data_IF_025228080370
#
_entry.id   IF_025228080370
#
_cell.length_a   1.000
_cell.length_b   1.000
_cell.length_c   1.000
_cell.angle_alpha   90.00
_cell.angle_beta   90.00
_cell.angle_gamma   90.00
#
_symmetry.space_group_name_H-M   'P 1'
#
loop_
_entity.id
_entity.type
_entity.pdbx_description
1 polymer ?
#
# COMPACT_ATOMS: atom_id res chain seq x y z
N UNK A 1 -3.34 -20.53 33.26
CA UNK A 1 -3.86 -18.90 34.24
C UNK A 1 -4.98 -19.05 34.08
N UNK A 2 -5.89 -18.72 34.81
CA UNK A 2 -7.17 -18.52 34.84
C UNK A 2 -7.41 -17.25 35.12
N UNK A 3 -7.80 -16.13 34.19
CA UNK A 3 -8.03 -15.03 34.40
C UNK A 3 -9.60 -14.83 34.43
N UNK A 4 -10.09 -14.83 35.63
CA UNK A 4 -11.35 -14.26 36.31
C UNK A 4 -12.78 -13.64 35.23
N UNK A 5 -13.32 -14.13 34.20
CA UNK A 5 -14.35 -13.38 33.63
C UNK A 5 -14.77 -12.48 34.35
N UNK A 6 -14.89 -11.21 34.69
CA UNK A 6 -15.47 -10.34 35.17
C UNK A 6 -16.74 -9.71 34.07
N UNK A 7 -17.70 -9.96 34.11
CA UNK A 7 -19.16 -9.68 33.76
C UNK A 7 -19.51 -10.53 32.26
N UNK A 8 -20.88 -10.59 31.74
CA UNK A 8 -21.18 -10.85 30.60
C UNK A 8 -20.65 -10.57 29.98
N UNK A 9 -19.47 -11.19 28.59
CA UNK A 9 -19.03 -10.21 27.61
C UNK A 9 -19.94 -10.55 26.43
N UNK A 10 -20.59 -9.94 25.99
CA UNK A 10 -21.94 -10.11 24.54
C UNK A 10 -20.65 -10.28 23.72
N UNK A 11 -20.28 -11.16 22.85
CA UNK A 11 -19.58 -11.03 21.73
C UNK A 11 -20.30 -11.01 20.56
N UNK A 12 -20.34 -9.35 20.10
CA UNK A 12 -21.21 -9.18 18.98
C UNK A 12 -20.53 -9.55 17.84
N UNK A 13 -20.83 -10.62 17.03
CA UNK A 13 -20.24 -10.99 15.88
C UNK A 13 -20.32 -9.95 14.87
N UNK A 14 -19.45 -9.13 14.47
CA UNK A 14 -20.06 -8.02 13.16
C UNK A 14 -19.93 -8.93 11.73
N UNK A 15 -20.67 -9.28 11.51
CA UNK A 15 -20.94 -9.77 9.78
C UNK A 15 -21.02 -8.81 8.32
N UNK A 16 -19.05 -9.19 7.92
CA UNK A 16 -19.24 -8.19 6.88
C UNK A 16 -20.06 -8.69 5.84
N UNK A 17 -21.16 -7.91 5.47
CA UNK A 17 -21.49 -8.40 4.26
C UNK A 17 -20.85 -8.96 3.07
N UNK A 18 -20.68 -10.14 2.72
CA UNK A 18 -20.16 -11.17 1.84
C UNK A 18 -20.69 -10.15 0.35
N UNK A 19 -19.50 -9.36 -0.31
CA UNK A 19 -19.26 -8.99 -1.35
C UNK A 19 -19.57 -10.25 -2.86
N UNK A 20 -20.68 -9.85 -3.47
CA UNK A 20 -21.23 -11.05 -4.47
C UNK A 20 -19.91 -11.19 -5.28
N UNK A 21 -19.50 -12.64 -5.50
CA UNK A 21 -18.72 -12.76 -6.27
C UNK A 21 -19.13 -12.82 -7.73
N UNK A 22 -18.59 -12.42 -8.51
CA UNK A 22 -19.00 -12.48 -9.83
C UNK A 22 -18.54 -14.19 -10.72
N UNK A 23 -19.17 -14.62 -11.63
CA UNK A 23 -19.03 -15.61 -12.30
C UNK A 23 -18.85 -15.54 -13.96
N UNK A 24 -18.64 -14.51 -14.31
CA UNK A 24 -18.55 -13.78 -15.63
C UNK A 24 -16.85 -13.16 -16.25
N UNK A 25 -16.67 -14.29 -16.87
CA UNK A 25 -15.44 -14.65 -17.82
C UNK A 25 -14.97 -12.97 -18.34
N UNK A 26 -13.64 -12.46 -17.15
CA UNK A 26 -12.82 -11.53 -17.20
C UNK A 26 -11.71 -11.74 -17.96
N UNK A 27 -10.82 -10.78 -18.97
CA UNK A 27 -9.61 -11.22 -19.71
C UNK A 27 -8.64 -10.43 -18.56
N UNK A 28 -7.25 -10.64 -18.64
CA UNK A 28 -6.15 -10.01 -18.33
C UNK A 28 -5.09 -9.99 -18.65
N UNK A 29 -4.14 -9.37 -18.92
CA UNK A 29 -3.13 -10.11 -19.21
C UNK A 29 -1.71 -10.50 -17.75
N UNK A 30 -1.51 -11.58 -18.19
CA UNK A 30 -0.50 -11.71 -17.37
C UNK A 30 1.11 -11.04 -17.18
N UNK A 31 2.13 -11.64 -16.50
CA UNK A 31 3.73 -10.90 -16.85
C UNK A 31 4.25 -10.70 -17.63
N UNK A 32 3.70 -11.95 -19.06
CA UNK A 32 4.70 -12.66 -20.26
C UNK A 32 3.53 -11.69 -21.03
N UNK A 33 2.32 -10.89 -21.13
CA UNK A 33 1.76 -10.49 -21.66
C UNK A 33 1.00 -11.24 -22.74
N UNK A 34 0.68 -12.26 -21.88
CA UNK A 34 -0.65 -13.64 -22.58
C UNK A 34 -1.96 -13.05 -21.81
N UNK A 35 -2.75 -13.29 -22.35
CA UNK A 35 -4.12 -13.18 -22.26
C UNK A 35 -4.66 -14.58 -21.52
N UNK A 36 -5.42 -13.67 -20.11
CA UNK A 36 -5.39 -14.95 -19.10
C UNK A 36 -7.13 -14.79 -19.22
N UNK A 37 -8.06 -15.33 -18.43
CA UNK A 37 -9.18 -15.52 -18.18
C UNK A 37 -9.76 -15.69 -16.33
N UNK A 38 -10.23 -14.72 -15.71
CA UNK A 38 -10.32 -15.11 -14.58
C UNK A 38 -12.15 -15.19 -14.59
N UNK A 39 -12.60 -15.96 -13.89
CA UNK A 39 -13.96 -16.46 -13.89
C UNK A 39 -14.77 -16.39 -11.97
N UNK A 40 -13.96 -15.98 -11.36
CA UNK A 40 -14.44 -15.89 -9.77
C UNK A 40 -13.50 -14.21 -9.51
N UNK A 41 -14.73 -13.49 -9.28
CA UNK A 41 -13.91 -12.47 -8.22
C UNK A 41 -15.21 -11.45 -8.05
N UNK A 42 -14.49 -10.04 -7.20
CA UNK A 42 -15.13 -9.15 -6.80
C UNK A 42 -14.60 -8.12 -7.69
N UNK A 43 -16.12 -7.80 -7.82
CA UNK A 43 -16.85 -5.92 -8.60
C UNK A 43 -16.56 -5.15 -6.95
N UNK A 44 -15.00 -4.60 -7.45
CA UNK A 44 -15.09 -3.45 -6.56
C UNK A 44 -15.84 -2.02 -6.95
N UNK A 45 -16.72 -1.30 -5.37
CA UNK A 45 -17.58 -0.74 -5.72
C UNK A 45 -16.83 0.80 -5.08
N UNK A 46 -17.63 1.93 -5.59
CA UNK A 46 -16.99 3.12 -4.33
C UNK A 46 -17.39 3.04 -3.02
N UNK A 47 -16.40 3.40 -2.23
CA UNK A 47 -16.71 3.87 -0.59
C UNK A 47 -15.93 4.43 -0.45
N UNK A 48 -16.92 6.08 0.01
CA UNK A 48 -16.62 7.46 0.47
C UNK A 48 -17.19 7.36 1.70
N UNK A 49 -15.79 7.55 2.62
CA UNK A 49 -16.58 8.28 4.16
C UNK A 49 -16.34 9.78 4.16
N UNK A 50 -16.81 10.12 4.69
CA UNK A 50 -17.23 12.17 4.96
C UNK A 50 -16.07 12.32 5.83
N UNK A 51 -15.73 11.14 6.71
CA UNK A 51 -14.35 11.14 7.78
C UNK A 51 -13.88 9.88 7.78
N UNK A 52 -12.53 9.93 7.93
CA UNK A 52 -12.06 8.60 8.37
C UNK A 52 -11.25 8.97 9.78
N UNK A 53 -12.04 9.53 10.87
CA UNK A 53 -10.82 10.37 11.97
C UNK A 53 -11.62 8.86 12.82
N UNK A 54 -12.32 8.25 12.99
CA UNK A 54 -12.59 7.17 13.93
C UNK A 54 -11.87 6.03 13.45
N UNK A 55 -11.53 5.09 14.35
CA UNK A 55 -10.66 3.74 13.73
C UNK A 55 -11.35 2.94 13.28
N UNK A 56 -12.68 2.90 13.14
CA UNK A 56 -13.55 1.85 12.21
C UNK A 56 -13.53 2.09 10.71
N UNK A 57 -13.07 3.27 10.73
CA UNK A 57 -13.91 3.82 9.30
C UNK A 57 -12.73 3.95 8.08
N UNK A 58 -11.68 3.77 8.85
CA UNK A 58 -9.73 4.31 8.18
C UNK A 58 -9.73 3.19 7.25
N UNK A 59 -10.06 1.76 7.38
CA UNK A 59 -9.66 0.31 6.43
C UNK A 59 -11.01 0.08 5.58
N UNK A 60 -10.21 -0.29 4.80
CA UNK A 60 -10.91 -1.14 3.73
C UNK A 60 -10.49 -2.41 3.43
N UNK A 61 -10.93 -3.92 4.05
CA UNK A 61 -10.39 -4.53 4.43
C UNK A 61 -10.38 -5.65 2.68
N UNK A 62 -9.32 -6.14 1.98
CA UNK A 62 -9.05 -6.84 0.85
C UNK A 62 -8.69 -8.17 1.34
N UNK A 63 -9.81 -9.43 1.81
CA UNK A 63 -9.43 -10.61 1.83
C UNK A 63 -8.54 -10.84 0.45
N UNK A 64 -8.10 -12.18 1.16
CA UNK A 64 -7.10 -12.92 -0.29
C UNK A 64 -8.09 -13.17 -1.50
N UNK A 65 -7.66 -12.55 -2.76
CA UNK A 65 -8.94 -12.91 -3.88
C UNK A 65 -8.84 -12.36 -5.20
N UNK A 66 -9.31 -12.29 -6.17
CA UNK A 66 -9.51 -11.32 -7.30
C UNK A 66 -10.61 -10.18 -6.90
N UNK A 67 -10.02 -9.47 -7.65
CA UNK A 67 -10.84 -7.83 -7.78
C UNK A 67 -10.81 -7.26 -9.09
N UNK A 68 -11.99 -6.46 -9.27
CA UNK A 68 -11.87 -6.48 -11.04
C UNK A 68 -12.67 -4.42 -10.44
N UNK A 69 -11.83 -4.02 -11.25
CA UNK A 69 -12.31 -2.59 -11.05
C UNK A 69 -12.61 -2.05 -12.78
N UNK A 70 -14.37 -1.92 -12.81
CA UNK A 70 -15.10 -1.25 -13.83
C UNK A 70 -15.44 0.24 -13.94
N UNK A 71 -14.93 1.26 -14.49
CA UNK A 71 -15.74 2.29 -14.41
C UNK A 71 -14.74 3.19 -13.52
N UNK A 72 -15.51 4.48 -12.85
CA UNK A 72 -14.75 4.97 -11.97
C UNK A 72 -14.87 4.68 -10.58
N UNK A 73 -13.78 3.69 -9.68
CA UNK A 73 -14.21 3.31 -8.57
C UNK A 73 -13.47 4.74 -7.46
N UNK A 74 -13.61 5.46 -6.63
CA UNK A 74 -12.76 5.70 -5.56
C UNK A 74 -13.53 5.20 -3.68
N UNK A 75 -12.16 5.17 -3.50
CA UNK A 75 -12.36 4.17 -2.04
C UNK A 75 -11.65 5.28 -0.98
N UNK A 76 -12.12 6.29 -0.32
CA UNK A 76 -11.78 6.80 0.92
C UNK A 76 -11.04 6.25 1.73
N UNK A 77 -11.59 5.08 2.64
CA UNK A 77 -10.46 4.30 3.50
C UNK A 77 -9.48 3.99 2.91
N UNK A 78 -8.54 3.47 3.45
CA UNK A 78 -6.95 2.90 3.28
C UNK A 78 -7.68 1.94 2.52
N UNK A 79 -6.76 0.91 1.92
CA UNK A 79 -6.97 -0.98 1.39
C UNK A 79 -6.19 -1.13 1.77
N UNK A 80 -6.72 -1.92 2.84
CA UNK A 80 -5.49 -3.08 3.63
C UNK A 80 -5.83 -4.52 3.28
N UNK A 81 -4.74 -4.82 2.28
CA UNK A 81 -4.72 -6.39 1.86
C UNK A 81 -4.68 -7.25 2.99
N UNK A 82 -5.06 -8.44 2.60
CA UNK A 82 -4.96 -9.86 3.42
C UNK A 82 -4.79 -11.19 3.04
N UNK A 83 -3.68 -11.30 2.74
CA UNK A 83 -2.90 -12.05 2.19
C UNK A 83 -2.58 -12.16 0.40
N UNK A 84 -2.95 -13.10 -0.33
CA UNK A 84 -2.75 -12.18 -2.12
C UNK A 84 -3.98 -12.09 -2.68
N UNK A 85 -3.94 -10.90 -2.54
CA UNK A 85 -4.77 -10.02 -3.16
C UNK A 85 -4.58 -9.43 -4.78
N UNK A 86 -5.33 -9.98 -5.98
CA UNK A 86 -5.09 -9.84 -7.32
C UNK A 86 -6.63 -8.68 -7.84
N UNK A 87 -6.16 -7.46 -8.42
CA UNK A 87 -6.40 -6.71 -8.84
C UNK A 87 -6.46 -6.45 -10.42
N UNK A 88 -7.48 -6.82 -11.30
CA UNK A 88 -7.69 -6.59 -12.79
C UNK A 88 -8.09 -5.20 -13.06
N UNK A 89 -7.20 -3.79 -13.96
CA UNK A 89 -8.20 -2.75 -13.95
C UNK A 89 -8.79 -2.95 -15.10
N UNK A 90 -9.50 -2.93 -15.23
CA UNK A 90 -10.01 -2.67 -16.84
C UNK A 90 -9.77 -2.01 -17.80
N UNK A 91 -10.12 -1.99 -18.93
CA UNK A 91 -9.84 -0.94 -19.95
C UNK A 91 -10.92 0.35 -19.80
N UNK A 92 -10.38 1.57 -19.49
CA UNK A 92 -10.85 2.73 -19.47
C UNK A 92 -11.21 3.21 -17.62
N UNK A 93 -10.91 1.90 -17.19
CA UNK A 93 -11.28 2.36 -16.12
C UNK A 93 -10.18 2.63 -14.53
N UNK A 94 -10.89 3.32 -13.75
CA UNK A 94 -10.13 4.21 -12.38
C UNK A 94 -10.23 3.49 -11.22
N UNK A 95 -9.17 3.23 -10.48
CA UNK A 95 -9.47 3.06 -8.87
C UNK A 95 -8.75 4.23 -8.72
N UNK A 96 -8.97 4.83 -7.64
CA UNK A 96 -8.37 6.11 -6.73
C UNK A 96 -8.82 5.93 -5.40
N UNK A 97 -7.66 4.96 -4.98
CA UNK A 97 -7.13 4.44 -3.26
C UNK A 97 -6.63 6.09 -2.86
N UNK A 98 -7.48 6.80 -2.23
CA UNK A 98 -7.61 8.46 -1.27
C UNK A 98 -6.33 8.31 -0.20
N UNK A 99 -6.46 6.82 0.33
CA UNK A 99 -5.45 7.00 1.46
C UNK A 99 -4.17 5.57 1.08
N UNK A 100 -4.11 5.43 0.00
CA UNK A 100 -3.34 4.31 -0.72
C UNK A 100 -3.77 2.84 -0.60
N UNK A 101 -3.24 2.27 -0.61
CA UNK A 101 -2.88 0.41 -0.23
C UNK A 101 -2.28 0.11 0.49
N UNK A 102 -2.28 -0.81 1.73
CA UNK A 102 -1.19 -1.51 2.81
C UNK A 102 -1.04 -2.96 2.00
N UNK A 103 0.29 -2.92 2.02
CA UNK A 103 0.73 -4.11 1.67
C UNK A 103 2.07 -4.90 2.81
N UNK A 104 1.34 -5.76 3.54
CA UNK A 104 2.12 -5.88 4.72
C UNK A 104 2.81 -7.32 4.31
N UNK A 105 4.12 -7.42 5.63
CA UNK A 105 4.72 -8.94 5.43
C UNK A 105 3.80 -10.01 5.66
N UNK A 106 3.68 -10.91 4.75
CA UNK A 106 3.02 -12.14 4.34
C UNK A 106 1.88 -11.57 3.11
N UNK A 107 1.56 -10.46 2.63
CA UNK A 107 0.94 -9.55 2.26
C UNK A 107 1.08 -10.12 0.41
N UNK A 108 0.28 -10.41 -0.49
CA UNK A 108 0.97 -9.94 -1.58
C UNK A 108 -0.21 -8.98 -2.64
N UNK A 109 0.28 -8.14 -3.55
CA UNK A 109 -0.85 -7.10 -3.87
C UNK A 109 -0.35 -7.43 -5.25
N UNK A 110 -0.87 -7.80 -6.44
CA UNK A 110 -0.64 -7.79 -8.00
C UNK A 110 -1.59 -7.22 -8.93
N UNK A 111 -1.36 -6.51 -9.30
CA UNK A 111 -2.12 -5.49 -10.19
C UNK A 111 -1.79 -5.92 -12.02
N UNK A 112 -3.17 -6.05 -12.71
CA UNK A 112 -3.24 -6.50 -13.59
C UNK A 112 -4.04 -5.90 -14.72
N UNK A 113 -3.49 -5.57 -16.04
CA UNK A 113 -4.57 -4.82 -16.79
C UNK A 113 -5.13 -5.61 -18.23
N UNK A 114 -5.72 -5.13 -18.98
CA UNK A 114 -6.33 -6.17 -19.71
C UNK A 114 -5.68 -5.87 -21.30
N UNK A 115 -4.95 -4.27 -21.37
CA UNK A 115 -4.63 -3.65 -22.29
C UNK A 115 -2.93 -3.20 -21.84
N UNK A 116 -1.73 -3.34 -23.04
CA UNK A 116 -0.93 -2.90 -23.26
C UNK A 116 -1.06 -0.87 -23.68
N UNK A 117 -1.88 -0.64 -24.13
CA UNK A 117 -2.21 0.77 -24.97
C UNK A 117 -1.96 1.88 -23.82
N UNK A 118 -1.09 2.53 -23.29
CA UNK A 118 -1.55 3.73 -22.84
C UNK A 118 -3.05 4.38 -22.42
N UNK A 119 -3.38 4.38 -23.65
CA UNK A 119 -4.83 5.46 -24.23
C UNK A 119 -6.16 4.26 -23.69
N UNK A 120 -5.58 3.02 -23.69
CA UNK A 120 -7.06 2.44 -22.95
C UNK A 120 -6.61 1.94 -21.28
N UNK A 121 -5.71 1.38 -21.54
CA UNK A 121 -5.18 0.41 -20.14
C UNK A 121 -5.92 1.19 -18.58
N UNK A 122 -6.54 0.08 -17.93
CA UNK A 122 -6.99 0.96 -16.75
C UNK A 122 -5.86 1.50 -15.78
N UNK A 123 -6.48 2.44 -14.77
CA UNK A 123 -5.37 3.35 -13.83
C UNK A 123 -5.54 3.17 -12.51
N UNK A 124 -4.51 3.02 -11.44
CA UNK A 124 -4.85 3.41 -10.30
C UNK A 124 -4.10 4.56 -9.81
N UNK A 125 -4.66 5.13 -9.15
CA UNK A 125 -4.22 6.29 -8.33
C UNK A 125 -4.32 5.95 -7.25
N UNK A 126 -2.79 5.80 -6.25
CA UNK A 126 -2.78 5.67 -4.86
C UNK A 126 -1.95 6.92 -4.41
N UNK A 127 -2.74 7.75 -4.05
CA UNK A 127 -1.90 8.92 -3.63
C UNK A 127 -3.31 9.79 -1.98
N UNK A 128 -2.29 10.41 -1.11
CA UNK A 128 -3.18 11.22 -0.20
C UNK A 128 -3.81 12.23 -1.19
N UNK A 129 -4.94 12.35 -0.65
CA UNK A 129 -5.66 13.95 -0.82
C UNK A 129 -4.94 14.96 -1.02
N UNK A 130 -5.11 15.71 -1.91
CA UNK A 130 -4.26 17.24 -2.00
C UNK A 130 -4.23 18.20 -1.14
N UNK A 131 -5.39 18.04 -0.46
CA UNK A 131 -6.18 18.89 0.82
C UNK A 131 -5.43 18.21 2.49
N UNK A 132 -4.37 17.32 2.06
CA UNK A 132 -4.29 16.64 3.37
C UNK A 132 -3.77 17.81 4.01
N UNK A 133 -4.66 17.87 5.57
CA UNK A 133 -4.02 19.09 6.73
C UNK A 133 -3.22 18.31 7.45
N UNK A 134 -2.17 18.71 7.83
CA UNK A 134 -1.17 18.02 8.97
C UNK A 134 -2.28 17.69 10.39
N UNK A 135 -3.00 18.66 10.66
CA UNK A 135 -3.99 18.86 11.80
C UNK A 135 -4.57 17.64 11.85
N UNK A 136 -5.30 17.09 10.85
CA UNK A 136 -5.70 15.68 10.65
C UNK A 136 -4.70 14.69 10.86
N UNK A 137 -3.40 15.07 11.09
CA UNK A 137 -2.31 13.48 11.00
C UNK A 137 -2.66 13.03 12.65
N UNK A 138 -2.56 14.69 13.81
CA UNK A 138 -2.32 14.37 15.20
C UNK A 138 -3.20 13.45 15.38
N UNK A 139 -4.97 13.43 14.64
CA UNK A 139 -5.63 12.33 15.36
C UNK A 139 -5.12 11.04 14.87
N UNK A 140 -4.50 10.74 13.98
CA UNK A 140 -4.13 9.51 13.73
C UNK A 140 -3.08 8.58 14.40
N UNK A 141 -3.00 9.27 15.45
CA UNK A 141 -1.47 8.60 16.34
C UNK A 141 -0.48 8.23 15.79
N UNK A 142 -0.49 8.52 14.45
CA UNK A 142 0.84 8.61 13.73
C UNK A 142 1.54 9.60 14.13
N UNK A 143 2.76 9.42 14.51
CA UNK A 143 3.88 10.24 15.15
C UNK A 143 4.32 11.19 13.86
N UNK A 144 4.56 12.02 13.52
CA UNK A 144 5.32 12.87 12.61
C UNK A 144 6.37 12.43 12.03
N UNK A 145 7.17 10.99 12.51
CA UNK A 145 8.46 10.67 12.34
C UNK A 145 7.68 9.29 11.33
N UNK A 146 6.44 8.94 11.46
CA UNK A 146 6.23 7.28 10.33
C UNK A 146 4.94 7.93 9.53
N UNK A 147 5.35 7.74 7.95
CA UNK A 147 4.32 7.98 7.09
C UNK A 147 4.10 6.62 6.70
N UNK A 148 3.20 7.11 5.40
CA UNK A 148 2.70 5.74 4.96
C UNK A 148 2.51 5.25 3.14
N UNK A 149 3.06 4.23 3.13
CA UNK A 149 3.57 4.54 1.59
C UNK A 149 2.16 4.51 0.73
N UNK A 150 1.95 5.05 -0.52
CA UNK A 150 1.03 5.06 -1.45
C UNK A 150 0.23 3.73 -1.88
N UNK A 151 1.34 2.92 -2.17
CA UNK A 151 1.14 1.40 -2.11
C UNK A 151 2.50 0.97 -1.37
N UNK A 152 1.81 0.08 -0.45
CA UNK A 152 2.79 -0.62 0.04
C UNK A 152 2.82 -0.23 2.19
N UNK A 153 3.47 -0.69 2.95
CA UNK A 153 3.61 -0.44 4.25
C UNK A 153 3.40 0.93 4.66
N UNK A 154 2.31 0.93 6.00
CA UNK A 154 1.86 2.04 6.45
C UNK A 154 2.63 1.89 7.83
N UNK A 155 3.10 3.03 8.75
CA UNK A 155 3.55 2.69 9.97
C UNK A 155 1.72 2.95 11.09
N UNK A 156 1.62 1.44 11.86
CA UNK A 156 0.51 1.47 12.39
C UNK A 156 0.76 1.80 13.94
N UNK A 157 0.28 2.31 14.56
CA UNK A 157 0.35 2.20 16.14
C UNK A 157 -0.78 2.25 17.02
N UNK A 158 -0.69 0.93 17.35
CA UNK A 158 -1.59 0.44 18.51
C UNK A 158 -1.38 0.70 19.74
N UNK A 159 -2.52 1.03 20.30
CA UNK A 159 -2.11 1.64 21.56
C UNK A 159 -2.49 0.55 22.56
N UNK A 160 -1.50 0.48 23.55
CA UNK A 160 -1.04 -0.38 24.65
C UNK A 160 -0.04 -1.80 24.04
N UNK A 161 0.22 -1.58 22.92
CA UNK A 161 1.39 -2.54 22.57
C UNK A 161 2.75 -1.87 21.76
N UNK A 162 3.67 -2.30 22.25
CA UNK A 162 4.85 -0.84 21.58
C UNK A 162 4.78 -1.29 19.98
N UNK A 163 4.60 -0.35 19.50
CA UNK A 163 3.96 0.03 17.82
C UNK A 163 4.72 -1.36 16.98
N UNK A 164 3.57 -2.21 16.64
CA UNK A 164 4.46 -2.95 15.44
C UNK A 164 4.54 -2.54 14.23
N UNK A 165 6.14 -2.12 14.06
CA UNK A 165 6.01 -1.83 12.53
C UNK A 165 5.93 -2.57 12.04
N UNK A 166 4.83 -2.91 10.94
CA UNK A 166 5.33 -4.22 10.08
C UNK A 166 6.07 -3.66 8.73
N UNK A 167 6.85 -5.09 8.45
CA UNK A 167 7.24 -5.01 6.96
C UNK A 167 6.88 -4.84 5.94
N UNK A 168 7.51 -4.82 4.77
CA UNK A 168 7.33 -4.47 3.83
C UNK A 168 6.50 -6.35 3.06
N UNK A 169 4.86 -5.87 2.41
CA UNK A 169 4.56 -7.17 1.77
C UNK A 169 5.11 -6.91 0.48
N UNK A 170 4.70 -8.17 -0.38
CA UNK A 170 5.13 -8.28 -1.81
C UNK A 170 4.11 -7.59 -2.82
N UNK A 171 4.87 -6.74 -3.69
CA UNK A 171 3.99 -6.40 -4.49
C UNK A 171 4.61 -6.43 -6.20
N UNK A 172 3.19 -7.08 -7.02
CA UNK A 172 3.69 -7.19 -8.89
C UNK A 172 2.82 -6.37 -9.18
N UNK A 173 3.49 -5.20 -10.22
CA UNK A 173 2.41 -4.47 -11.38
C UNK A 173 3.16 -5.08 -12.80
N UNK A 174 1.81 -6.11 -13.07
CA UNK A 174 1.68 -6.93 -14.81
C UNK A 174 1.24 -5.77 -15.48
N UNK A 175 0.73 -4.84 -15.37
CA UNK A 175 0.12 -3.83 -16.25
C UNK A 175 -0.69 -2.73 -15.67
N UNK A 176 -1.47 -1.91 -16.50
CA UNK A 176 -1.87 -0.51 -15.68
C UNK A 176 -1.58 0.91 -16.03
N UNK A 177 -1.70 1.61 -15.35
CA UNK A 177 -1.52 3.09 -15.27
C UNK A 177 -1.34 3.52 -14.13
N UNK A 178 -0.33 3.16 -13.49
CA UNK A 178 0.19 3.21 -11.57
C UNK A 178 0.18 4.59 -11.67
N UNK A 179 0.28 5.28 -10.68
CA UNK A 179 0.25 6.62 -10.36
C UNK A 179 0.28 6.60 -8.39
N UNK A 180 1.36 6.73 -7.76
CA UNK A 180 1.37 6.55 -6.54
C UNK A 180 2.20 7.72 -5.75
N UNK A 181 1.80 8.09 -4.85
CA UNK A 181 2.51 9.25 -4.01
C UNK A 181 2.54 8.53 -2.57
N UNK A 182 3.16 8.62 -1.62
CA UNK A 182 3.82 8.15 -0.43
C UNK A 182 3.38 9.25 0.21
N UNK A 183 3.82 9.64 1.94
CA UNK A 183 3.59 10.44 2.67
C UNK A 183 5.30 10.54 2.85
N UNK A 184 5.18 11.91 3.56
CA UNK A 184 6.71 12.35 4.22
C UNK A 184 7.48 10.91 5.24
N UNK A 185 8.63 10.36 4.68
CA UNK A 185 9.33 9.54 5.48
C UNK A 185 8.42 7.52 4.74
N UNK A 186 8.04 8.21 3.61
CA UNK A 186 7.57 7.00 3.26
C UNK A 186 7.73 7.01 1.77
N UNK A 187 7.56 5.69 1.29
CA UNK A 187 7.82 5.04 -0.48
C UNK A 187 6.29 5.77 -0.93
N UNK A 188 6.42 5.93 -2.34
CA UNK A 188 5.12 5.88 -3.45
C UNK A 188 4.67 4.42 -3.26
N UNK A 189 6.05 3.65 -3.72
CA UNK A 189 5.79 2.49 -3.62
C UNK A 189 6.91 1.72 -2.86
N UNK A 190 6.07 0.78 -2.14
CA UNK A 190 7.54 0.01 -0.98
C UNK A 190 6.88 0.38 0.28
N UNK A 191 7.79 0.98 1.52
CA UNK A 191 8.31 0.90 2.60
C UNK A 191 8.03 2.37 2.99
N UNK A 192 7.72 2.06 4.64
CA UNK A 192 7.96 3.60 5.61
C UNK A 192 9.25 3.22 6.02
N UNK A 193 9.80 4.87 6.61
CA UNK A 193 10.61 4.86 7.50
C UNK A 193 10.99 4.17 8.57
N UNK A 194 12.14 3.05 8.62
CA UNK A 194 11.97 2.81 10.27
C UNK A 194 12.22 3.92 11.00
N UNK A 195 12.16 3.48 12.07
CA UNK A 195 12.93 4.96 12.92
C UNK A 195 14.33 4.06 13.39
N UNK A 196 15.29 5.16 13.48
CA UNK A 196 16.50 5.28 13.82
C UNK A 196 16.53 4.03 15.60
N UNK A 197 16.38 3.49 15.32
CA UNK A 197 16.78 2.89 17.01
C UNK A 197 15.86 2.94 17.80
N UNK A 198 14.28 1.73 17.78
CA UNK A 198 13.93 2.08 19.31
C UNK A 198 15.13 1.11 20.06
N UNK A 199 15.98 1.71 20.81
CA UNK A 199 16.99 0.84 22.15
C UNK A 199 15.74 0.34 23.15
N UNK A 200 15.75 -0.99 22.86
CA UNK A 200 14.62 -1.86 24.15
C UNK A 200 15.90 -2.31 24.58
N UNK A 201 16.49 -1.38 25.70
CA UNK A 201 17.17 -2.14 27.13
C UNK A 201 16.45 -3.07 27.62
N UNK A 202 16.66 -4.73 26.73
CA UNK A 202 16.12 -5.61 27.50
C UNK A 202 17.03 -6.00 28.54
N UNK A 203 17.61 -6.89 29.09
CA UNK A 203 18.06 -7.13 30.40
C UNK A 203 19.04 -8.53 29.55
N UNK A 204 19.00 -8.23 28.41
CA UNK A 204 20.01 -9.55 27.73
C UNK A 204 20.76 -8.55 26.29
N UNK A 205 20.78 -7.06 26.23
CA UNK A 205 21.20 -6.39 25.09
C UNK A 205 20.18 -5.61 23.99
N UNK A 206 20.99 -5.06 23.20
CA UNK A 206 20.41 -4.27 22.08
C UNK A 206 19.54 -4.52 21.67
N UNK A 207 17.92 -4.81 21.24
CA UNK A 207 18.03 -5.61 19.86
C UNK A 207 17.36 -4.46 19.06
N UNK A 208 17.96 -4.24 17.84
CA UNK A 208 17.58 -3.36 16.79
C UNK A 208 16.08 -3.94 15.38
N UNK A 209 15.11 -3.23 15.89
CA UNK A 209 13.75 -3.61 15.42
C UNK A 209 14.00 -2.89 13.80
N UNK A 210 15.12 -3.20 13.37
CA UNK A 210 15.18 -2.49 11.50
C UNK A 210 13.80 -3.44 10.68
N UNK A 211 13.29 -2.82 9.88
CA UNK A 211 12.15 -2.91 8.93
C UNK A 211 12.82 -3.78 8.28
N UNK A 212 12.26 -4.76 7.85
CA UNK A 212 12.59 -5.82 6.28
C UNK A 212 11.98 -5.08 5.34
N UNK A 213 12.86 -4.87 4.11
CA UNK A 213 12.21 -4.28 2.95
C UNK A 213 11.41 -5.43 2.18
N UNK A 214 10.22 -5.22 1.60
CA UNK A 214 10.03 -6.25 0.57
C UNK A 214 9.90 -6.57 -0.80
N UNK A 215 8.89 -7.58 -1.67
CA UNK A 215 9.28 -7.28 -2.74
C UNK A 215 8.87 -6.86 -3.84
N UNK A 216 9.37 -5.67 -4.84
CA UNK A 216 8.74 -5.16 -5.55
C UNK A 216 9.42 -5.50 -6.98
N UNK A 217 7.89 -6.19 -7.69
CA UNK A 217 8.15 -6.46 -9.09
C UNK A 217 7.60 -5.67 -10.00
N UNK A 218 8.14 -5.21 -11.27
CA UNK A 218 7.52 -3.92 -12.52
C UNK A 218 7.59 -5.61 -13.80
N UNK A 219 6.37 -5.99 -14.39
CA UNK A 219 6.85 -6.76 -15.12
C UNK A 219 6.33 -5.74 -16.37
N UNK A 220 5.16 -4.75 -16.81
CA UNK A 220 5.03 -3.97 -17.20
C UNK A 220 4.26 -2.61 -17.21
N UNK A 221 3.52 -1.92 -18.09
CA UNK A 221 2.58 -1.16 -18.05
C UNK A 221 3.09 0.15 -17.83
N UNK A 222 3.08 1.17 -17.25
CA UNK A 222 3.52 2.94 -16.71
C UNK A 222 3.06 3.50 -15.27
N UNK A 223 4.20 2.80 -14.52
CA UNK A 223 4.31 3.12 -12.96
C UNK A 223 4.88 4.28 -13.13
N UNK A 224 4.38 5.76 -12.50
CA UNK A 224 4.61 6.96 -12.17
C UNK A 224 4.49 7.25 -10.89
N UNK A 225 5.66 7.86 -10.03
CA UNK A 225 5.98 7.84 -8.47
C UNK A 225 6.13 9.51 -8.38
N UNK A 226 5.38 10.29 -7.55
CA UNK A 226 5.27 11.55 -7.02
C UNK A 226 5.96 11.58 -5.88
N UNK A 227 6.74 13.49 -5.52
CA UNK A 227 7.20 13.13 -4.34
C UNK A 227 6.15 13.69 -3.51
N UNK A 228 6.40 13.59 -2.18
CA UNK A 228 5.31 14.03 -1.39
C UNK A 228 5.87 15.85 -1.01
N UNK A 229 5.29 16.77 -1.13
CA UNK A 229 5.78 18.21 -0.93
C UNK A 229 5.13 18.48 0.12
N UNK A 230 5.48 19.21 1.21
CA UNK A 230 4.86 20.21 2.33
C UNK A 230 4.42 21.19 1.42
N UNK A 231 3.39 22.24 1.98
CA UNK A 231 2.67 23.67 1.94
C UNK A 231 4.16 24.02 1.62
N UNK A 232 4.33 25.26 0.81
CA UNK A 232 5.12 26.12 0.71
C UNK A 232 5.50 27.06 2.19
N UNK A 233 6.93 27.26 2.67
CA UNK A 233 7.47 27.92 3.39
C UNK A 233 6.95 26.71 5.17
N UNK A 234 7.05 25.55 4.77
CA UNK A 234 7.14 24.87 5.59
C UNK A 234 9.13 24.41 5.64
N UNK A 235 9.48 24.57 6.95
CA UNK A 235 10.87 24.49 7.06
C UNK A 235 11.01 22.77 7.21
N UNK A 236 10.44 21.88 7.42
CA UNK A 236 10.80 20.68 7.17
C UNK A 236 11.06 19.89 6.38
N UNK A 237 12.70 19.56 6.25
CA UNK A 237 12.99 18.41 5.38
C UNK A 237 12.28 17.00 5.23
N UNK A 238 11.39 17.31 3.77
CA UNK A 238 10.79 16.07 3.64
C UNK A 238 11.87 14.96 2.73
N UNK A 239 11.20 13.57 3.59
CA UNK A 239 12.22 12.71 2.82
C UNK A 239 11.41 11.47 2.59
N UNK A 240 11.42 11.43 1.06
CA UNK A 240 10.25 10.17 0.05
C UNK A 240 11.71 9.86 -0.72
N UNK A 241 10.98 8.38 -0.55
CA UNK A 241 11.32 7.41 -1.82
C UNK A 241 10.43 7.41 -2.74
N UNK A 242 10.73 7.11 -4.38
CA UNK A 242 9.72 6.76 -5.12
C UNK A 242 9.56 5.29 -5.21
N UNK A 243 10.45 4.46 -5.22
CA UNK A 243 9.72 2.65 -5.74
C UNK A 243 11.13 2.27 -4.29
N UNK A 244 10.94 1.32 -3.25
CA UNK A 244 11.37 0.58 -2.47
C UNK A 244 11.15 0.67 -1.25
N UNK A 245 12.50 0.65 -0.27
CA UNK A 245 12.88 0.81 1.17
C UNK A 245 12.61 2.46 1.59
N UNK A 246 12.03 2.65 2.24
CA UNK A 246 12.44 4.01 2.99
C UNK A 246 13.87 3.79 3.67
N UNK A 247 14.02 5.20 4.30
CA UNK A 247 15.34 4.94 5.15
C UNK A 247 15.51 4.01 6.16
N UNK A 248 16.72 3.59 6.69
CA UNK A 248 16.79 2.46 8.11
C UNK A 248 16.42 1.29 7.91
N UNK A 249 15.46 0.95 6.49
CA UNK A 249 15.31 -0.66 6.30
C UNK A 249 16.44 -1.37 6.29
N UNK A 250 16.03 -2.77 5.92
CA UNK A 250 17.52 -3.62 5.65
C UNK A 250 16.62 -4.52 4.54
N UNK A 251 17.78 -5.49 3.28
CA UNK A 251 17.21 -5.91 2.69
C UNK A 251 16.04 -5.53 1.52
N UNK A 252 15.20 -6.28 0.80
CA UNK A 252 14.10 -5.57 -0.22
C UNK A 252 14.70 -5.89 -1.13
N UNK A 253 13.68 -5.78 -2.42
CA UNK A 253 14.27 -6.56 -3.28
C UNK A 253 13.62 -5.07 -4.62
N UNK A 254 14.04 -4.20 -5.75
CA UNK A 254 13.28 -4.04 -6.47
C UNK A 254 13.58 -4.47 -7.97
N UNK A 255 12.91 -5.18 -8.71
CA UNK A 255 12.77 -5.41 -10.31
C UNK A 255 11.97 -5.33 -11.15
N UNK A 256 12.44 -4.79 -12.03
CA UNK A 256 12.20 -4.05 -13.02
C UNK A 256 11.91 -4.67 -14.72
N UNK A 257 11.38 -5.34 -15.24
CA UNK A 257 11.36 -6.64 -16.08
C UNK A 257 10.88 -5.82 -17.31
N UNK A 258 10.07 -4.72 -17.53
CA UNK A 258 9.35 -4.09 -18.39
C UNK A 258 8.60 -3.14 -18.36
N UNK A 259 7.70 -2.40 -19.40
CA UNK A 259 7.17 -0.81 -18.85
C UNK A 259 7.77 0.01 -19.11
N UNK A 260 7.06 1.58 -18.54
CA UNK A 260 7.61 2.72 -18.45
C UNK A 260 7.77 3.42 -16.72
N UNK A 261 8.72 3.09 -16.78
CA UNK A 261 9.30 3.47 -15.07
C UNK A 261 9.03 4.98 -15.02
N UNK A 262 8.39 5.94 -14.14
CA UNK A 262 8.78 7.09 -13.80
C UNK A 262 9.31 7.43 -12.61
N UNK A 263 10.21 7.29 -11.75
CA UNK A 263 10.43 7.33 -10.42
C UNK A 263 10.40 8.81 -9.97
N UNK A 264 9.84 9.27 -10.08
CA UNK A 264 10.42 10.76 -8.79
C UNK A 264 10.10 10.74 -7.09
N UNK A 265 11.00 11.62 -6.56
CA UNK A 265 11.11 11.54 -4.90
C UNK A 265 11.54 12.98 -4.65
N UNK A 266 11.39 13.11 -3.20
CA UNK A 266 12.35 14.17 -2.26
C UNK A 266 13.97 13.65 -2.36
N UNK A 267 14.08 12.08 -2.11
CA UNK A 267 15.18 11.58 -1.99
C UNK A 267 15.73 10.53 -3.12
N UNK A 268 15.31 9.54 -2.97
CA UNK A 268 16.08 8.52 -3.84
C UNK A 268 14.55 8.17 -4.42
N UNK A 269 15.40 8.27 -5.75
CA UNK A 269 13.88 7.87 -6.63
C UNK A 269 13.75 6.32 -6.79
N UNK A 270 14.56 4.90 -6.64
CA UNK A 270 14.75 3.95 -6.59
C UNK A 270 16.05 3.73 -5.50
N UNK A 271 15.30 2.56 -4.16
CA UNK A 271 16.16 2.39 -3.26
C UNK A 271 15.90 1.00 -2.82
N UNK A 272 16.93 0.47 -2.03
CA UNK A 272 16.03 -0.97 -1.21
C UNK A 272 16.92 -0.34 -0.07
N UNK A 273 16.46 -1.12 1.45
CA UNK A 273 17.42 -1.51 2.35
C UNK A 273 19.11 -1.66 2.70
N UNK A 274 19.40 -1.64 3.30
CA UNK A 274 21.07 -1.90 3.49
C UNK A 274 20.63 -3.93 3.13
N UNK A 275 21.69 -3.92 1.84
CA UNK A 275 21.81 -5.11 1.39
C UNK A 275 20.31 -6.03 0.97
N UNK A 276 19.81 -5.03 0.31
CA UNK A 276 18.92 -5.38 -0.54
C UNK A 276 19.28 -5.04 -2.29
N UNK A 277 18.35 -5.44 -3.32
CA UNK A 277 18.94 -5.77 -4.71
C UNK A 277 17.80 -4.71 -5.59
N UNK A 278 18.50 -4.26 -6.52
CA UNK A 278 17.97 -3.87 -7.29
C UNK A 278 18.21 -3.95 -8.43
N UNK A 279 17.37 -4.74 -9.36
CA UNK A 279 17.83 -4.94 -10.79
C UNK A 279 16.61 -4.54 -11.67
N UNK A 280 17.48 -4.26 -13.15
CA UNK A 280 16.76 -3.92 -14.10
C UNK A 280 17.23 -4.60 -15.64
N UNK A 281 15.92 -5.23 -16.20
CA UNK A 281 16.33 -6.00 -17.27
C UNK A 281 16.15 -5.55 -18.61
#
# INVERSE_FOLDING_TARGET
FDYPVFENMELVAQWMEARPISTDPITYLDKDGNQQVCTAYTVLTSETKASILDYADKWYDLPAGWYVVEGNVTITPRLDTHGAVNLILTNGSHLTAEWGIDVKVGDTFTVYAQSTDEGTMGRLTACLPADFNLDRMVHYSVWPDSGMAGIGSSARWREGNDGIRESEGTIVINGGNIRAKGQDNASAIGGTRAEEIEFRYTDRGEVYNRRQGGSITINGGIVRTEPFALPEGNPLAVTSVGIGTCHYGYGGSVTINGGTVIAEAANDAITTGDGGTITIN
#
